data_IF_667583145709
#
_entry.id   IF_667583145709
#
_cell.length_a   1.000
_cell.length_b   1.000
_cell.length_c   1.000
_cell.angle_alpha   90.00
_cell.angle_beta   90.00
_cell.angle_gamma   90.00
#
_symmetry.space_group_name_H-M   'P 1'
#
loop_
_entity.id
_entity.type
_entity.pdbx_description
1 polymer ?
#
# COMPACT_ATOMS: atom_id res chain seq x y z
N UNK A 1 22.90 18.90 -2.10
CA UNK A 1 22.39 17.43 -3.08
C UNK A 1 23.19 16.55 -2.42
N UNK A 2 22.36 15.81 -1.71
CA UNK A 2 22.83 14.31 -1.30
C UNK A 2 23.10 13.42 -2.36
N UNK A 3 24.04 12.84 -1.80
CA UNK A 3 24.50 11.37 -2.73
C UNK A 3 23.13 10.65 -2.77
N UNK A 4 23.15 10.33 -4.32
CA UNK A 4 22.07 9.34 -4.40
C UNK A 4 22.07 7.94 -3.79
N UNK A 5 23.47 7.81 -4.19
CA UNK A 5 24.30 6.42 -3.05
C UNK A 5 23.47 6.57 -1.73
N UNK A 6 23.41 7.85 -1.16
CA UNK A 6 23.45 7.88 0.33
C UNK A 6 21.98 7.97 0.42
N UNK A 7 21.07 8.59 -0.05
CA UNK A 7 19.79 7.83 -0.32
C UNK A 7 19.43 6.72 -0.40
N UNK A 8 19.51 5.97 -1.18
CA UNK A 8 19.51 4.50 -1.48
C UNK A 8 19.63 3.85 -0.19
N UNK A 9 21.00 3.92 0.29
CA UNK A 9 21.48 2.94 1.87
C UNK A 9 20.42 3.79 2.43
N UNK A 10 20.18 4.48 3.33
CA UNK A 10 19.02 5.03 3.96
C UNK A 10 17.82 4.41 3.95
N UNK A 11 17.18 4.36 2.60
CA UNK A 11 16.23 3.58 2.66
C UNK A 11 16.46 2.01 2.63
N UNK A 12 16.98 1.46 2.26
CA UNK A 12 17.45 0.01 2.56
C UNK A 12 17.46 -0.24 4.18
N UNK A 13 18.23 0.80 5.16
CA UNK A 13 18.20 0.44 6.27
C UNK A 13 16.61 1.05 7.00
N UNK A 14 16.06 1.86 6.30
CA UNK A 14 14.90 2.18 6.44
C UNK A 14 13.67 0.56 6.65
N UNK A 15 13.90 0.03 5.06
CA UNK A 15 13.15 -1.48 5.20
C UNK A 15 13.68 -2.61 5.97
N UNK A 16 15.04 -2.60 6.28
CA UNK A 16 15.43 -3.50 7.11
C UNK A 16 14.61 -3.20 8.62
N UNK A 17 14.38 -1.98 9.11
CA UNK A 17 14.26 -1.55 10.42
C UNK A 17 12.66 -2.24 10.65
N UNK A 18 11.71 -1.68 9.53
CA UNK A 18 10.50 -2.31 9.24
C UNK A 18 9.85 -3.74 9.06
N UNK A 19 11.30 -4.28 8.43
CA UNK A 19 10.74 -5.94 8.40
C UNK A 19 11.18 -6.78 9.87
N UNK A 20 12.48 -6.30 10.83
CA UNK A 20 12.09 -6.19 12.11
C UNK A 20 11.30 -5.65 13.10
N UNK A 21 10.79 -4.69 12.58
CA UNK A 21 9.61 -4.55 13.30
C UNK A 21 8.14 -4.78 13.21
N UNK A 22 7.62 -5.76 11.97
CA UNK A 22 6.39 -6.27 11.87
C UNK A 22 6.65 -8.11 11.95
N UNK A 23 8.29 -8.02 12.53
CA UNK A 23 8.43 -9.50 12.44
C UNK A 23 8.44 -10.39 11.02
N UNK A 24 9.01 -9.68 10.28
CA UNK A 24 9.03 -10.58 9.00
C UNK A 24 10.39 -11.09 8.67
N UNK A 25 10.97 -12.54 8.83
CA UNK A 25 12.29 -12.58 8.78
C UNK A 25 13.11 -12.88 7.54
N UNK A 26 13.93 -12.13 7.42
CA UNK A 26 15.14 -12.28 6.43
C UNK A 26 15.21 -13.67 5.96
N UNK A 27 15.35 -14.78 6.15
CA UNK A 27 15.57 -15.96 5.81
C UNK A 27 14.29 -16.39 4.91
N UNK A 28 13.34 -15.56 5.31
CA UNK A 28 12.08 -16.33 4.12
C UNK A 28 11.92 -14.99 3.17
N UNK A 29 12.32 -13.86 3.10
CA UNK A 29 12.67 -13.06 2.66
C UNK A 29 13.78 -13.40 1.23
N UNK A 30 14.37 -13.87 1.83
CA UNK A 30 16.05 -14.31 0.86
C UNK A 30 15.51 -15.17 0.02
N UNK A 31 14.67 -16.13 0.51
CA UNK A 31 14.26 -17.07 -0.11
C UNK A 31 13.39 -17.14 -1.28
N UNK A 32 12.39 -15.92 -0.93
CA UNK A 32 11.02 -15.53 -1.62
C UNK A 32 12.10 -14.83 -2.96
N UNK A 33 12.57 -14.16 -2.76
CA UNK A 33 14.10 -13.46 -3.76
C UNK A 33 14.70 -14.92 -4.88
N UNK A 34 14.76 -15.78 -3.97
CA UNK A 34 15.39 -17.12 -4.77
C UNK A 34 17.03 -16.68 -5.22
N UNK A 35 17.44 -15.60 -3.90
CA UNK A 35 18.97 -15.89 -3.25
C UNK A 35 19.87 -16.35 -2.66
N UNK A 36 21.18 -16.45 -2.18
CA UNK A 36 21.71 -16.99 -1.43
C UNK A 36 21.20 -15.23 0.03
N UNK A 37 21.21 -16.21 1.43
CA UNK A 37 20.90 -15.39 2.57
C UNK A 37 22.00 -14.76 2.75
N UNK A 38 22.88 -14.82 2.56
CA UNK A 38 24.10 -13.80 2.42
C UNK A 38 24.21 -12.86 1.72
N UNK A 39 23.44 -12.93 0.52
CA UNK A 39 23.70 -11.05 -0.75
C UNK A 39 22.30 -11.35 0.13
N UNK A 40 20.82 -11.44 0.74
CA UNK A 40 20.23 -10.79 1.11
C UNK A 40 20.61 -9.84 2.75
N UNK A 41 21.14 -10.48 3.24
CA UNK A 41 21.78 -9.66 4.03
C UNK A 41 23.10 -8.78 3.90
N UNK A 42 23.65 -8.79 2.92
CA UNK A 42 24.36 -7.51 2.44
C UNK A 42 23.53 -6.43 2.08
N UNK A 43 22.33 -6.88 1.50
CA UNK A 43 21.20 -5.50 1.14
C UNK A 43 20.55 -4.76 2.87
N UNK A 44 20.68 -5.73 3.04
CA UNK A 44 19.74 -5.64 4.55
C UNK A 44 20.49 -5.72 5.77
N UNK A 45 21.44 -5.46 6.12
CA UNK A 45 22.51 -5.53 7.84
C UNK A 45 22.01 -5.54 8.72
N UNK A 46 21.88 -5.56 9.64
CA UNK A 46 21.59 -5.37 11.03
C UNK A 46 22.18 -3.89 11.49
N UNK A 47 23.74 -4.50 10.93
CA UNK A 47 24.44 -3.32 11.63
C UNK A 47 25.64 -2.79 10.15
N UNK A 48 25.84 -1.83 9.95
CA UNK A 48 27.35 -1.08 8.71
C UNK A 48 25.86 -0.42 8.20
N UNK A 49 27.11 -0.62 6.90
CA UNK A 49 26.87 0.09 5.49
C UNK A 49 26.07 -0.70 4.23
N UNK A 50 24.75 -0.62 3.95
CA UNK A 50 23.92 -1.47 3.16
C UNK A 50 24.75 -1.74 1.62
N UNK A 51 24.58 -2.85 1.06
CA UNK A 51 25.22 -2.76 -0.16
C UNK A 51 24.08 -2.46 -1.52
N UNK A 52 24.50 -1.60 -2.15
CA UNK A 52 22.93 -1.21 -2.97
C UNK A 52 22.89 -2.58 -4.20
N UNK A 53 21.53 -3.29 -3.92
CA UNK A 53 21.67 -4.28 -5.05
C UNK A 53 21.59 -3.96 -6.21
N UNK A 54 21.89 -4.94 -7.69
CA UNK A 54 21.67 -3.92 -8.98
C UNK A 54 20.76 -3.82 -9.36
N UNK A 55 20.20 -3.32 -10.45
CA UNK A 55 19.03 -2.78 -10.62
C UNK A 55 18.09 -4.44 -11.18
N UNK A 56 19.13 -5.30 -12.03
CA UNK A 56 18.44 -6.67 -12.17
C UNK A 56 18.37 -7.44 -11.12
N UNK A 57 18.74 -6.74 -9.91
CA UNK A 57 17.60 -7.93 -8.38
C UNK A 57 16.61 -7.18 -8.10
N UNK A 58 16.15 -6.12 -8.76
CA UNK A 58 14.65 -5.62 -8.85
C UNK A 58 13.53 -6.54 -8.56
N UNK A 59 13.49 -7.60 -9.35
CA UNK A 59 12.41 -8.02 -9.76
C UNK A 59 12.75 -9.69 -8.54
N UNK A 60 13.83 -10.00 -8.08
CA UNK A 60 13.91 -10.68 -6.71
C UNK A 60 13.50 -9.50 -5.21
N UNK A 61 13.56 -8.17 -5.32
CA UNK A 61 13.10 -7.57 -4.16
C UNK A 61 11.61 -7.52 -4.36
N UNK A 62 11.16 -7.33 -5.32
CA UNK A 62 9.71 -7.07 -6.01
C UNK A 62 8.88 -8.57 -5.02
N UNK A 63 9.46 -9.42 -5.57
CA UNK A 63 8.96 -11.22 -5.01
C UNK A 63 8.90 -11.29 -3.58
N UNK A 64 10.02 -10.41 -2.87
CA UNK A 64 10.08 -11.03 -1.35
C UNK A 64 9.90 -9.78 -0.30
N UNK A 65 9.76 -8.81 -0.81
CA UNK A 65 9.45 -7.53 0.27
C UNK A 65 7.86 -7.11 -0.25
N UNK A 66 6.99 -6.74 1.00
CA UNK A 66 5.91 -5.72 0.74
C UNK A 66 6.32 -5.19 -0.19
N UNK A 67 5.01 -4.58 -0.94
CA UNK A 67 4.89 -3.49 -1.82
C UNK A 67 5.18 -2.09 -1.04
N UNK A 68 4.42 -1.55 -0.05
CA UNK A 68 4.54 -0.67 0.76
C UNK A 68 5.93 -0.28 1.21
N UNK A 69 6.88 -1.26 1.50
CA UNK A 69 8.37 -1.39 1.76
C UNK A 69 9.54 -1.28 0.58
N UNK A 70 9.07 -2.04 -0.42
CA UNK A 70 9.65 -1.68 -1.91
C UNK A 70 9.43 -0.51 -2.94
N UNK A 71 8.52 0.37 -2.22
CA UNK A 71 8.20 1.28 -2.18
C UNK A 71 8.98 2.94 -1.99
N UNK A 72 9.77 2.57 -1.00
CA UNK A 72 10.93 3.68 -0.11
C UNK A 72 12.55 3.56 -0.98
N UNK A 73 12.17 2.68 -2.11
CA UNK A 73 13.62 2.54 -3.16
C UNK A 73 12.87 3.50 -4.10
N UNK A 74 11.46 3.75 -4.67
CA UNK A 74 10.93 4.87 -5.52
C UNK A 74 11.61 6.09 -5.04
N UNK A 75 11.42 6.97 -6.11
CA UNK A 75 11.56 8.60 -5.98
C UNK A 75 10.03 8.95 -5.05
N UNK A 76 10.20 9.99 -4.48
CA UNK A 76 9.16 10.89 -3.47
C UNK A 76 7.53 10.78 -4.53
N UNK A 77 6.83 10.57 -3.81
CA UNK A 77 5.21 10.21 -4.95
C UNK A 77 4.92 8.62 -5.90
N UNK A 78 6.17 8.25 -5.80
CA UNK A 78 5.70 6.86 -6.48
C UNK A 78 5.51 5.66 -5.29
N UNK A 79 4.14 4.93 -5.51
CA UNK A 79 4.06 3.52 -4.57
C UNK A 79 3.62 2.44 -4.98
N UNK A 80 4.13 1.66 -4.75
CA UNK A 80 3.56 0.43 -5.33
C UNK A 80 2.48 -0.44 -4.11
N UNK A 81 1.25 -0.06 -4.70
CA UNK A 81 0.19 -0.92 -4.64
C UNK A 81 0.10 -2.54 -5.24
N UNK A 82 -0.65 -3.21 -4.77
CA UNK A 82 -1.27 -4.00 -4.89
C UNK A 82 -2.01 -4.36 -5.97
N UNK A 83 -2.29 -4.79 -6.87
CA UNK A 83 -3.49 -4.24 -8.17
C UNK A 83 -4.36 -5.05 -7.56
N UNK A 84 -5.81 -4.62 -7.71
CA UNK A 84 -6.62 -5.07 -7.53
C UNK A 84 -7.22 -6.07 -8.30
N UNK A 85 -6.80 -7.29 -7.68
CA UNK A 85 -6.66 -8.99 -8.26
C UNK A 85 -8.36 -8.91 -7.97
N UNK A 86 -9.08 -9.20 -8.35
CA UNK A 86 -10.63 -9.89 -8.19
C UNK A 86 -11.99 -8.50 -7.60
N UNK A 87 -11.29 -7.41 -8.12
CA UNK A 87 -12.18 -6.52 -8.30
C UNK A 87 -13.12 -6.22 -9.36
N UNK A 88 -14.24 -6.53 -9.36
CA UNK A 88 -15.40 -6.67 -10.04
C UNK A 88 -15.79 -5.03 -9.95
N UNK A 89 -15.09 -4.12 -11.10
CA UNK A 89 -15.35 -2.90 -11.54
C UNK A 89 -16.95 -2.78 -11.75
N UNK A 90 -17.27 -3.17 -12.37
CA UNK A 90 -18.72 -3.07 -12.51
C UNK A 90 -19.67 -3.34 -11.47
N UNK A 91 -19.52 -4.25 -10.25
CA UNK A 91 -20.31 -3.96 -8.92
C UNK A 91 -19.58 -2.71 -8.47
N UNK A 92 -17.90 -2.42 -8.30
CA UNK A 92 -18.18 -1.17 -7.52
C UNK A 92 -18.62 0.11 -8.12
N UNK A 93 -18.67 0.34 -9.17
CA UNK A 93 -19.22 1.42 -10.08
C UNK A 93 -20.87 1.07 -9.95
N UNK A 94 -21.93 0.25 -9.89
CA UNK A 94 -23.00 0.35 -9.26
C UNK A 94 -22.79 0.67 -7.64
N UNK A 95 -22.20 0.45 -6.98
CA UNK A 95 -22.12 0.74 -5.96
C UNK A 95 -22.15 2.16 -5.47
N UNK A 96 -21.03 2.51 -6.33
CA UNK A 96 -20.71 4.22 -6.18
C UNK A 96 -22.00 5.06 -6.86
N UNK A 97 -22.69 4.48 -7.79
CA UNK A 97 -23.50 5.17 -8.59
C UNK A 97 -24.72 4.91 -7.35
N UNK A 98 -25.69 3.94 -6.50
CA UNK A 98 -26.23 4.01 -5.70
C UNK A 98 -25.92 4.62 -4.61
N UNK A 99 -24.31 5.03 -4.24
CA UNK A 99 -24.41 5.85 -2.90
C UNK A 99 -24.51 7.42 -3.62
N UNK A 100 -24.30 7.81 -4.65
CA UNK A 100 -24.51 9.03 -5.10
C UNK A 100 -25.93 9.22 -5.12
N UNK A 101 -26.75 8.65 -5.86
CA UNK A 101 -28.14 8.81 -5.78
C UNK A 101 -29.04 8.26 -4.38
N UNK A 102 -28.63 7.99 -3.61
CA UNK A 102 -29.15 8.26 -2.46
C UNK A 102 -28.48 9.19 -1.45
N UNK A 103 -27.49 9.92 -1.80
CA UNK A 103 -27.13 11.35 -1.21
C UNK A 103 -27.98 12.29 -2.11
N UNK A 104 -27.83 12.37 -3.01
CA UNK A 104 -28.57 13.02 -3.87
C UNK A 104 -30.24 13.25 -3.56
N UNK A 105 -30.77 12.21 -3.04
CA UNK A 105 -32.13 12.25 -2.41
C UNK A 105 -32.28 12.60 -0.94
N UNK A 106 -31.30 11.96 -0.76
CA UNK A 106 -30.96 13.01 1.19
C UNK A 106 -30.72 14.11 0.89
N UNK A 107 -29.87 14.61 0.49
CA UNK A 107 -29.70 16.20 -0.05
C UNK A 107 -30.59 16.78 -0.56
N UNK A 108 -32.19 17.25 -0.25
CA UNK A 108 -32.72 18.09 -0.69
C UNK A 108 -33.47 19.12 0.26
N UNK A 109 -34.42 20.02 0.17
CA UNK A 109 -34.91 21.05 0.98
C UNK A 109 -36.14 20.44 1.63
N UNK A 110 -36.76 18.84 0.88
CA UNK A 110 -37.80 18.43 1.27
C UNK A 110 -37.44 17.51 2.36
N UNK A 111 -36.11 17.28 2.64
CA UNK A 111 -36.20 15.99 3.19
C UNK A 111 -35.61 16.36 4.96
N UNK A 112 -35.69 14.46 5.32
CA UNK A 112 -35.79 14.61 6.96
C UNK A 112 -35.22 16.01 7.86
N UNK A 113 -33.83 16.38 6.71
CA UNK A 113 -33.76 17.26 7.67
C UNK A 113 -32.95 18.32 6.62
N UNK A 114 -33.62 18.54 5.69
CA UNK A 114 -33.78 19.17 4.47
C UNK A 114 -32.02 19.34 3.71
N UNK A 115 -31.19 20.38 3.63
CA UNK A 115 -30.14 20.32 3.38
C UNK A 115 -29.61 19.52 3.60
N UNK A 116 -29.32 19.44 5.40
CA UNK A 116 -28.77 18.36 6.21
C UNK A 116 -29.25 16.81 6.05
N UNK A 117 -28.33 16.30 6.23
CA UNK A 117 -28.53 14.95 6.31
C UNK A 117 -28.72 14.14 8.00
N UNK A 118 -30.63 14.06 7.82
CA UNK A 118 -31.40 13.40 9.25
C UNK A 118 -30.49 12.20 9.42
N UNK A 119 -31.07 11.52 10.48
CA UNK A 119 -30.80 10.09 11.02
C UNK A 119 -30.74 8.78 10.21
N UNK A 120 -32.01 9.06 9.69
CA UNK A 120 -32.56 7.95 8.50
C UNK A 120 -31.55 7.85 7.39
N UNK A 121 -31.33 9.26 7.08
CA UNK A 121 -30.71 8.99 5.13
C UNK A 121 -29.62 8.87 5.77
N UNK A 122 -28.72 9.30 6.91
CA UNK A 122 -27.18 8.23 7.51
C UNK A 122 -27.11 7.35 7.55
N UNK A 123 -28.38 6.51 8.29
CA UNK A 123 -28.01 4.69 7.87
C UNK A 123 -28.25 4.05 6.87
N UNK A 124 -29.20 5.13 6.07
CA UNK A 124 -29.38 4.51 4.34
C UNK A 124 -27.97 4.71 3.98
N UNK A 125 -27.29 5.46 3.62
CA UNK A 125 -25.90 5.95 3.19
C UNK A 125 -25.27 5.36 3.40
N UNK A 126 -24.91 5.08 4.91
CA UNK A 126 -23.91 4.24 5.68
C UNK A 126 -24.11 2.51 5.33
N UNK A 127 -25.73 2.13 4.87
CA UNK A 127 -25.89 1.04 4.33
C UNK A 127 -25.28 0.88 2.53
N UNK A 128 -25.12 2.37 2.05
CA UNK A 128 -24.58 1.78 0.63
C UNK A 128 -22.87 1.83 0.18
N UNK A 129 -22.22 2.42 1.54
CA UNK A 129 -21.12 2.58 1.59
C UNK A 129 -20.52 1.50 1.37
N UNK A 130 -19.66 1.71 -0.31
CA UNK A 130 -19.21 0.13 -0.86
C UNK A 130 -18.33 -0.04 0.31
N UNK A 131 -18.29 -1.16 1.07
CA UNK A 131 -16.91 -1.28 1.61
C UNK A 131 -15.92 -1.89 0.55
N UNK A 132 -14.57 -1.16 0.56
CA UNK A 132 -13.43 -1.64 0.16
C UNK A 132 -13.33 -3.03 0.63
N UNK A 133 -13.18 -3.97 0.51
CA UNK A 133 -12.56 -5.53 1.01
C UNK A 133 -11.30 -5.62 1.11
N UNK A 134 -10.34 -5.25 2.20
CA UNK A 134 -9.09 -4.99 2.31
C UNK A 134 -8.36 -6.85 2.33
#
# INVERSE_FOLDING_TARGET
MRDENAIMRDSLLEIRQQLDRRGIPLKVCASKASVSYSTFLSWFPAAGTPQIPSLASLPALARALPGDLLSLLLPDGYHIVPGPDGIDYDEFSAGCRAFIDAKDRAHHPESEAGRDLGPNERADLDGKVVRLRA
#
